data_IF_574374036929
#
_entry.id   IF_574374036929
#
_cell.length_a   1.000
_cell.length_b   1.000
_cell.length_c   1.000
_cell.angle_alpha   90.00
_cell.angle_beta   90.00
_cell.angle_gamma   90.00
#
_symmetry.space_group_name_H-M   'P 1'
#
loop_
_entity.id
_entity.type
_entity.pdbx_description
1 polymer ?
#
# COMPACT_ATOMS: atom_id res chain seq x y z
N UNK A 1 49.79 31.36 56.59
CA UNK A 1 50.26 32.03 55.57
C UNK A 1 49.43 32.30 54.30
N UNK A 2 48.32 32.33 54.15
CA UNK A 2 47.53 33.12 53.36
C UNK A 2 48.17 33.97 52.20
N UNK A 3 48.12 33.57 50.78
CA UNK A 3 48.06 34.35 49.32
C UNK A 3 47.05 34.62 49.05
N UNK A 4 46.49 36.40 49.03
CA UNK A 4 45.49 36.93 48.58
C UNK A 4 46.14 37.23 46.90
N UNK A 5 45.52 36.68 45.81
CA UNK A 5 45.38 37.17 44.59
C UNK A 5 44.40 38.20 44.57
N UNK A 6 44.76 39.46 43.94
CA UNK A 6 44.30 40.74 43.59
C UNK A 6 43.25 39.91 42.20
N UNK A 7 41.83 39.82 42.09
CA UNK A 7 41.20 39.95 41.01
C UNK A 7 40.90 41.63 40.50
N UNK A 8 41.23 41.81 39.29
CA UNK A 8 41.60 43.00 38.85
C UNK A 8 40.28 43.28 37.99
N UNK A 9 39.05 43.61 38.08
CA UNK A 9 37.51 44.35 37.77
C UNK A 9 38.12 44.74 36.49
N UNK A 10 38.40 43.81 35.16
CA UNK A 10 38.29 44.45 33.88
C UNK A 10 36.45 44.46 33.41
N UNK A 11 35.98 46.02 33.32
CA UNK A 11 34.98 46.02 32.36
C UNK A 11 34.69 45.60 31.18
N UNK A 12 34.42 44.87 30.87
CA UNK A 12 33.76 44.04 29.50
C UNK A 12 33.33 45.15 28.69
N UNK A 13 34.06 45.13 27.45
CA UNK A 13 33.24 45.88 26.23
C UNK A 13 31.78 45.62 26.11
N UNK A 14 30.45 46.82 25.95
CA UNK A 14 29.63 46.79 25.78
C UNK A 14 28.95 45.78 24.55
N UNK A 15 28.41 44.85 24.55
CA UNK A 15 28.39 43.62 23.32
C UNK A 15 27.47 44.45 22.60
N UNK A 16 27.91 45.21 21.22
CA UNK A 16 27.13 45.90 20.36
C UNK A 16 25.82 45.30 20.41
N UNK A 17 24.80 45.71 20.56
CA UNK A 17 23.32 45.28 20.65
C UNK A 17 22.95 44.78 18.48
N UNK A 18 22.93 43.58 19.01
CA UNK A 18 22.46 42.75 17.38
C UNK A 18 21.32 43.68 17.06
N UNK A 19 21.30 44.31 16.18
CA UNK A 19 20.08 44.79 15.41
C UNK A 19 19.64 44.01 14.30
N UNK A 20 18.21 43.60 15.10
CA UNK A 20 17.10 42.53 14.69
C UNK A 20 16.96 42.86 13.57
N UNK A 21 17.09 41.82 12.32
CA UNK A 21 16.96 42.58 11.04
C UNK A 21 15.49 42.25 10.65
N UNK A 22 15.24 43.38 10.74
CA UNK A 22 13.53 43.76 10.35
C UNK A 22 13.17 43.15 9.31
N UNK A 23 12.41 41.56 9.65
CA UNK A 23 12.16 40.55 8.99
C UNK A 23 10.83 40.55 8.68
N UNK A 24 10.63 41.56 6.97
CA UNK A 24 9.50 41.67 6.49
C UNK A 24 9.31 40.26 6.07
N UNK A 25 7.54 40.45 6.62
CA UNK A 25 7.02 38.69 6.22
C UNK A 25 6.54 38.16 5.32
N UNK A 26 6.97 37.32 5.44
CA UNK A 26 7.23 36.55 4.15
C UNK A 26 5.93 36.55 3.45
N UNK A 27 6.59 36.64 1.80
CA UNK A 27 5.52 36.70 1.17
C UNK A 27 4.30 35.74 0.58
N UNK A 28 3.33 35.74 0.24
CA UNK A 28 2.62 34.79 0.28
C UNK A 28 2.79 33.66 -0.86
N UNK A 29 3.96 33.63 -1.31
CA UNK A 29 4.50 32.48 -2.21
C UNK A 29 5.28 31.22 -1.33
N UNK A 30 6.19 31.90 -0.57
CA UNK A 30 6.68 31.61 1.03
C UNK A 30 5.72 30.47 1.23
N UNK A 31 4.70 30.97 2.06
CA UNK A 31 4.08 30.37 2.72
C UNK A 31 3.41 29.11 2.16
N UNK A 32 2.62 29.33 0.67
CA UNK A 32 2.75 28.54 0.38
C UNK A 32 3.66 27.20 -0.44
N UNK A 33 4.60 27.71 -0.54
CA UNK A 33 5.65 26.70 -0.82
C UNK A 33 5.97 26.10 0.92
N UNK A 34 6.17 26.54 1.98
CA UNK A 34 6.29 25.87 3.02
C UNK A 34 4.71 24.89 3.33
N UNK A 35 3.93 25.55 3.08
CA UNK A 35 2.69 24.38 3.10
C UNK A 35 2.61 23.33 2.69
N UNK A 36 3.02 23.19 0.48
CA UNK A 36 3.65 21.95 0.27
C UNK A 36 4.68 21.60 0.60
N UNK A 37 5.40 21.62 1.06
CA UNK A 37 6.45 21.56 1.89
C UNK A 37 5.97 20.17 3.09
N UNK A 38 5.32 20.63 3.88
CA UNK A 38 5.08 20.08 5.45
C UNK A 38 4.12 19.31 5.09
N UNK A 39 3.09 19.31 3.56
CA UNK A 39 2.29 18.29 3.29
C UNK A 39 2.84 17.30 2.57
N UNK A 40 3.74 17.32 1.91
CA UNK A 40 4.93 16.39 1.07
C UNK A 40 5.64 15.86 2.15
N UNK A 41 5.99 16.68 3.08
CA UNK A 41 6.59 15.86 4.55
C UNK A 41 5.64 14.67 5.14
N UNK A 42 4.42 15.10 5.99
CA UNK A 42 3.39 14.21 6.18
C UNK A 42 2.70 13.59 5.00
N UNK A 43 3.06 12.86 3.58
CA UNK A 43 3.02 12.08 3.10
C UNK A 43 4.06 11.31 3.46
N UNK A 44 5.38 11.72 3.40
CA UNK A 44 6.23 10.57 3.29
C UNK A 44 6.25 10.11 4.80
N UNK A 45 5.78 10.74 5.37
CA UNK A 45 5.56 9.84 7.06
C UNK A 45 4.37 8.48 7.01
N UNK A 46 3.31 8.58 6.09
CA UNK A 46 2.77 7.50 6.17
C UNK A 46 2.90 6.59 5.39
N UNK A 47 4.31 6.65 4.44
CA UNK A 47 4.85 5.48 3.50
C UNK A 47 3.62 5.52 2.11
N UNK A 48 4.49 4.36 1.78
CA UNK A 48 3.78 3.90 0.59
C UNK A 48 2.73 3.61 0.71
N UNK A 49 1.68 4.27 -0.28
CA UNK A 49 0.22 3.74 -0.24
C UNK A 49 -0.37 2.21 -0.92
N UNK A 50 -1.04 2.00 0.36
CA UNK A 50 -1.63 0.62 0.28
C UNK A 50 -1.88 0.32 -1.24
N UNK A 51 -2.84 0.79 -2.16
CA UNK A 51 -3.11 0.48 -3.25
C UNK A 51 -1.84 0.33 -3.75
N UNK A 52 -1.17 1.03 -3.76
CA UNK A 52 0.34 0.54 -4.64
C UNK A 52 0.59 -0.55 -4.66
N UNK A 53 0.46 -1.03 -3.12
CA UNK A 53 1.51 -2.48 -2.78
C UNK A 53 0.42 -3.26 -3.32
N UNK A 54 -1.14 -3.28 -3.15
CA UNK A 54 -1.85 -4.49 -3.84
C UNK A 54 -1.40 -4.55 -5.73
N UNK A 55 -1.55 -3.27 -6.38
CA UNK A 55 -1.24 -3.10 -7.64
C UNK A 55 0.16 -4.41 -8.09
N UNK A 56 0.92 -3.95 -7.27
CA UNK A 56 2.43 -4.57 -7.63
C UNK A 56 2.12 -5.76 -7.15
N UNK A 57 1.50 -6.07 -6.34
CA UNK A 57 1.47 -7.95 -5.61
C UNK A 57 0.01 -8.89 -6.97
N UNK A 58 -0.24 -7.88 -7.95
CA UNK A 58 -1.31 -8.55 -9.01
C UNK A 58 -0.27 -8.14 -10.30
N UNK A 59 0.96 -7.94 -10.28
CA UNK A 59 2.02 -7.67 -11.51
C UNK A 59 2.50 -8.67 -11.69
N UNK A 60 2.03 -10.02 -11.13
CA UNK A 60 2.55 -11.57 -11.74
C UNK A 60 2.77 -11.73 -13.15
N UNK A 61 4.48 -11.58 -13.36
CA UNK A 61 4.62 -11.42 -14.51
C UNK A 61 4.06 -10.67 -15.69
N UNK A 62 4.39 -9.55 -16.03
CA UNK A 62 4.06 -8.25 -16.96
C UNK A 62 4.82 -8.84 -18.71
N UNK A 63 4.80 -9.95 -18.87
CA UNK A 63 5.10 -11.07 -20.07
C UNK A 63 4.14 -11.09 -21.27
N UNK A 64 2.66 -10.31 -21.07
CA UNK A 64 2.18 -10.52 -21.41
C UNK A 64 1.27 -9.42 -22.51
N UNK A 65 1.97 -8.08 -23.27
CA UNK A 65 1.77 -7.25 -24.11
C UNK A 65 2.57 -7.59 -25.25
N UNK A 66 3.07 -8.34 -25.87
CA UNK A 66 3.31 -8.66 -27.01
C UNK A 66 2.70 -10.25 -27.22
N UNK A 67 1.81 -10.92 -26.32
CA UNK A 67 0.68 -12.16 -26.70
C UNK A 67 -0.34 -11.40 -26.98
N UNK A 68 -0.53 -9.81 -26.69
CA UNK A 68 -2.26 -9.56 -26.70
C UNK A 68 -2.13 -9.03 -28.17
N UNK A 69 -1.12 -8.33 -28.51
CA UNK A 69 -1.07 -7.78 -30.10
C UNK A 69 -1.10 -8.82 -30.82
N UNK A 70 -0.09 -10.01 -30.72
CA UNK A 70 0.25 -11.09 -31.32
C UNK A 70 -1.41 -12.08 -31.75
N UNK A 71 -2.66 -12.00 -30.64
CA UNK A 71 -3.49 -12.56 -30.80
C UNK A 71 -4.88 -11.21 -31.21
N UNK A 72 -4.78 -10.35 -31.25
CA UNK A 72 -5.26 -9.02 -31.88
C UNK A 72 -5.06 -9.50 -33.27
N UNK A 73 -3.60 -9.50 -33.92
CA UNK A 73 -3.60 -9.73 -35.09
C UNK A 73 -3.77 -10.73 -35.43
N UNK A 74 -3.80 -11.82 -34.76
CA UNK A 74 -4.11 -13.70 -36.05
C UNK A 74 -5.68 -13.08 -35.76
N UNK A 75 -6.68 -12.99 -35.03
CA UNK A 75 -8.00 -13.05 -34.90
C UNK A 75 -8.68 -11.85 -36.25
N UNK A 76 -8.07 -10.73 -36.28
CA UNK A 76 -8.34 -9.87 -37.40
C UNK A 76 -7.62 -10.28 -38.83
N UNK A 77 -6.49 -10.80 -38.60
CA UNK A 77 -6.35 -11.63 -40.40
C UNK A 77 -7.43 -12.87 -40.30
N UNK A 78 -7.62 -13.52 -39.33
CA UNK A 78 -8.41 -14.84 -39.64
C UNK A 78 -9.64 -14.47 -39.94
N UNK A 79 -10.05 -13.37 -39.37
CA UNK A 79 -11.85 -12.87 -40.05
C UNK A 79 -11.60 -12.09 -41.52
N UNK A 80 -10.61 -11.19 -41.90
CA UNK A 80 -10.31 -10.93 -42.94
C UNK A 80 -9.99 -12.25 -44.40
N UNK A 81 -9.32 -13.45 -43.56
CA UNK A 81 -9.27 -14.48 -44.72
C UNK A 81 -10.61 -15.18 -44.75
N UNK A 82 -11.63 -15.18 -43.42
CA UNK A 82 -13.20 -15.45 -43.72
C UNK A 82 -14.05 -14.53 -44.87
N UNK A 83 -14.07 -13.56 -44.40
CA UNK A 83 -14.43 -12.50 -45.41
C UNK A 83 -14.00 -12.92 -47.02
N UNK A 84 -12.95 -12.69 -47.13
CA UNK A 84 -12.18 -13.51 -48.50
C UNK A 84 -12.67 -14.42 -49.26
N UNK A 85 -12.63 -14.98 -48.35
CA UNK A 85 -13.40 -16.85 -48.63
C UNK A 85 -14.45 -16.48 -48.90
N UNK A 86 -15.75 -16.06 -48.38
CA UNK A 86 -17.07 -15.77 -48.46
C UNK A 86 -17.33 -14.89 -50.10
N UNK A 87 -16.25 -13.99 -50.55
CA UNK A 87 -16.51 -12.93 -51.55
C UNK A 87 -15.90 -13.95 -52.52
N UNK A 88 -14.73 -14.30 -52.82
CA UNK A 88 -14.23 -15.67 -53.98
C UNK A 88 -15.20 -16.96 -54.36
N UNK A 89 -15.67 -16.93 -53.63
CA UNK A 89 -16.67 -18.34 -53.86
C UNK A 89 -15.40 -19.52 -53.41
N UNK A 90 -14.07 -19.18 -52.77
CA UNK A 90 -12.77 -20.22 -52.28
C UNK A 90 -13.64 -21.11 -50.84
N UNK A 91 -14.75 -21.99 -51.20
CA UNK A 91 -14.91 -22.71 -50.16
C UNK A 91 -13.53 -23.36 -49.29
N UNK A 92 -12.32 -23.64 -49.73
CA UNK A 92 -11.16 -23.90 -49.44
C UNK A 92 -10.69 -22.73 -47.90
N UNK A 93 -10.83 -21.78 -47.75
CA UNK A 93 -10.45 -20.58 -47.47
C UNK A 93 -11.26 -20.46 -45.93
N UNK A 94 -12.30 -20.91 -45.95
CA UNK A 94 -13.14 -21.05 -44.84
C UNK A 94 -13.14 -21.35 -43.30
N UNK A 95 -12.60 -22.79 -44.01
CA UNK A 95 -12.08 -23.58 -42.69
C UNK A 95 -10.58 -23.37 -42.10
N UNK A 96 -9.36 -22.25 -43.05
CA UNK A 96 -8.61 -21.93 -42.35
C UNK A 96 -8.49 -20.50 -41.63
N UNK A 97 -9.83 -19.51 -42.18
CA UNK A 97 -9.86 -18.56 -41.31
C UNK A 97 -10.68 -18.53 -40.02
N UNK A 98 -11.66 -19.91 -40.18
CA UNK A 98 -12.18 -20.58 -38.73
C UNK A 98 -11.24 -20.60 -38.14
N UNK A 99 -10.31 -21.21 -38.21
CA UNK A 99 -9.14 -21.97 -37.22
C UNK A 99 -8.25 -20.58 -36.39
N UNK A 100 -7.95 -19.82 -37.58
CA UNK A 100 -7.44 -18.66 -37.09
C UNK A 100 -8.03 -17.67 -36.37
N UNK A 101 -9.16 -17.42 -36.39
CA UNK A 101 -9.81 -16.79 -35.71
C UNK A 101 -10.16 -17.75 -34.25
N UNK A 102 -10.61 -19.00 -34.32
CA UNK A 102 -10.93 -20.06 -32.72
C UNK A 102 -9.10 -19.81 -32.10
N UNK A 103 -8.35 -20.11 -33.08
CA UNK A 103 -7.11 -20.11 -32.57
C UNK A 103 -6.53 -19.04 -31.84
N UNK A 104 -7.18 -17.30 -32.17
CA UNK A 104 -6.59 -16.65 -31.76
C UNK A 104 -7.60 -16.29 -30.21
N UNK A 105 -8.94 -16.11 -30.79
CA UNK A 105 -10.23 -16.36 -29.31
C UNK A 105 -9.46 -17.09 -27.92
N UNK A 106 -9.12 -18.43 -28.58
CA UNK A 106 -8.50 -19.31 -27.32
C UNK A 106 -7.48 -18.80 -26.76
N UNK A 107 -6.74 -18.04 -27.65
CA UNK A 107 -5.20 -17.01 -27.18
C UNK A 107 -5.45 -15.76 -26.38
N UNK A 108 -6.43 -14.91 -26.60
CA UNK A 108 -7.26 -14.34 -26.04
C UNK A 108 -7.65 -14.46 -24.76
N UNK A 109 -8.67 -15.88 -24.82
CA UNK A 109 -9.50 -16.50 -23.42
C UNK A 109 -7.89 -16.59 -22.11
N UNK A 110 -6.82 -17.37 -23.09
CA UNK A 110 -5.72 -17.66 -22.29
C UNK A 110 -4.87 -16.76 -21.81
N UNK A 111 -4.45 -15.57 -22.48
CA UNK A 111 -4.15 -14.04 -22.08
C UNK A 111 -4.44 -13.20 -21.48
N UNK A 112 -5.75 -13.21 -21.94
CA UNK A 112 -6.49 -12.43 -21.16
C UNK A 112 -6.78 -12.78 -19.34
N UNK A 113 -5.65 -13.08 -18.78
CA UNK A 113 -5.37 -13.50 -17.43
C UNK A 113 -6.76 -13.41 -16.69
N UNK A 114 -7.11 -14.27 -15.71
CA UNK A 114 -8.16 -14.66 -14.91
C UNK A 114 -8.55 -13.01 -13.94
N UNK A 115 -9.49 -12.52 -14.31
CA UNK A 115 -10.17 -11.33 -13.69
C UNK A 115 -9.84 -12.18 -12.37
N UNK A 116 -9.08 -10.75 -11.76
CA UNK A 116 -9.53 -11.75 -10.37
C UNK A 116 -10.77 -11.82 -9.44
N UNK A 117 -11.22 -13.25 -9.73
CA UNK A 117 -12.35 -13.32 -9.12
C UNK A 117 -12.45 -12.25 -7.64
N UNK A 118 -13.03 -11.41 -7.30
CA UNK A 118 -13.14 -10.59 -6.21
C UNK A 118 -13.74 -11.70 -5.10
N UNK A 119 -12.14 -12.52 -4.67
CA UNK A 119 -12.64 -13.84 -3.65
C UNK A 119 -13.20 -12.70 -2.21
N UNK A 120 -14.44 -13.74 -1.42
CA UNK A 120 -15.21 -12.87 -0.77
C UNK A 120 -14.23 -12.95 0.77
N UNK A 121 -13.77 -11.69 1.21
CA UNK A 121 -13.09 -11.37 2.35
C UNK A 121 -11.80 -10.84 1.73
N UNK A 122 -11.17 -10.80 1.00
CA UNK A 122 -10.38 -9.71 0.22
C UNK A 122 -10.59 -8.35 0.24
N UNK A 123 -8.95 -7.60 0.54
CA UNK A 123 -9.31 -6.33 0.20
C UNK A 123 -8.92 -5.86 -0.69
N UNK A 124 -9.90 -4.95 -1.50
CA UNK A 124 -9.94 -4.20 -3.06
C UNK A 124 -8.93 -3.61 -3.28
N UNK A 125 -8.92 -3.24 -4.47
CA UNK A 125 -7.78 -1.93 -4.50
C UNK A 125 -9.11 -0.49 -4.14
N UNK A 126 -10.23 -0.51 -4.72
CA UNK A 126 -10.49 0.48 -3.88
C UNK A 126 -10.47 0.78 -2.73
N UNK A 127 -10.91 0.14 -1.71
CA UNK A 127 -11.00 -0.41 -0.55
C UNK A 127 -9.29 0.26 -0.03
N UNK A 128 -8.43 0.04 -0.27
CA UNK A 128 -7.37 0.35 -0.28
C UNK A 128 -7.07 1.67 -0.45
N UNK A 129 -7.68 2.15 -1.61
CA UNK A 129 -7.52 3.78 -1.97
C UNK A 129 -8.24 4.66 -1.38
N UNK A 130 -9.47 3.97 -0.71
CA UNK A 130 -10.10 4.77 -0.15
C UNK A 130 -9.98 4.93 1.56
N UNK A 131 -9.04 4.25 2.06
CA UNK A 131 -8.22 3.96 3.32
C UNK A 131 -6.74 5.01 3.31
N UNK A 132 -6.31 5.20 1.69
CA UNK A 132 -5.18 5.84 1.64
C UNK A 132 -5.20 7.36 1.64
N UNK A 133 -6.60 7.71 0.78
CA UNK A 133 -7.16 8.76 0.53
C UNK A 133 -7.37 9.69 1.95
N UNK A 134 -8.46 8.40 2.84
CA UNK A 134 -8.97 9.07 4.18
C UNK A 134 -7.55 9.61 5.00
N UNK A 135 -6.33 8.96 5.10
CA UNK A 135 -5.11 8.85 5.54
C UNK A 135 -4.55 10.16 5.57
N UNK A 136 -5.05 10.22 3.93
CA UNK A 136 -4.45 11.69 3.69
C UNK A 136 -4.84 12.31 3.60
N UNK A 137 -6.22 12.48 3.90
CA UNK A 137 -6.97 13.92 4.71
C UNK A 137 -6.72 14.42 6.02
N UNK A 138 -6.78 13.60 6.49
CA UNK A 138 -6.78 13.34 8.36
C UNK A 138 -4.90 13.57 9.02
N UNK A 139 -3.85 13.55 8.06
CA UNK A 139 -2.85 13.25 8.65
C UNK A 139 -2.17 14.87 9.06
N UNK A 140 -2.54 15.66 8.32
CA UNK A 140 -2.44 17.31 9.19
C UNK A 140 -2.87 17.46 10.50
N UNK A 141 -4.16 16.63 11.35
CA UNK A 141 -4.54 16.99 12.34
C UNK A 141 -3.91 15.91 13.23
N UNK A 142 -3.77 14.80 12.79
CA UNK A 142 -2.75 13.33 13.95
C UNK A 142 -1.00 13.80 14.39
N UNK A 143 -0.78 13.50 15.72
CA UNK A 143 0.42 13.88 16.11
C UNK A 143 1.41 12.89 14.91
N UNK A 144 2.58 13.56 15.29
CA UNK A 144 3.76 12.60 14.17
C UNK A 144 3.99 11.23 14.55
N UNK A 145 4.29 10.61 16.07
CA UNK A 145 4.09 9.77 16.51
C UNK A 145 3.02 8.50 16.08
N UNK A 146 1.74 9.19 16.15
CA UNK A 146 0.34 8.18 15.64
C UNK A 146 0.44 8.31 14.40
N UNK A 147 1.18 8.95 13.24
CA UNK A 147 1.71 8.79 11.74
C UNK A 147 2.37 7.54 11.65
N UNK A 148 3.91 7.37 12.44
CA UNK A 148 4.64 6.67 12.60
C UNK A 148 3.67 5.46 12.46
N UNK A 149 3.14 5.05 13.32
CA UNK A 149 2.40 4.06 14.14
C UNK A 149 1.56 3.46 13.02
N UNK A 150 0.50 4.25 12.34
CA UNK A 150 -0.08 4.16 11.44
C UNK A 150 0.47 3.42 9.90
N UNK A 151 1.91 4.46 9.92
CA UNK A 151 2.90 3.66 8.53
C UNK A 151 3.17 2.27 8.81
N UNK A 152 3.58 1.74 9.82
CA UNK A 152 3.97 0.78 10.29
C UNK A 152 2.99 -0.06 10.24
N UNK A 153 1.62 -0.05 10.37
CA UNK A 153 0.12 -0.58 10.20
C UNK A 153 0.11 -1.16 8.67
N UNK A 154 0.30 0.05 8.12
CA UNK A 154 0.08 -0.16 6.59
C UNK A 154 1.31 -0.57 5.89
N UNK A 155 2.52 -0.86 6.27
CA UNK A 155 3.29 -1.39 5.78
C UNK A 155 3.76 -2.73 6.46
N UNK A 156 2.94 -3.20 6.96
CA UNK A 156 2.56 -4.60 7.49
C UNK A 156 1.62 -4.95 6.40
N UNK A 157 0.22 -4.65 6.43
CA UNK A 157 -0.64 -4.35 6.01
C UNK A 157 -0.24 -4.97 4.00
N UNK A 158 0.75 -3.89 3.55
CA UNK A 158 0.71 -3.84 2.39
C UNK A 158 1.82 -5.31 2.18
N UNK A 159 2.62 -5.51 3.47
CA UNK A 159 3.35 -6.79 2.92
C UNK A 159 2.86 -8.24 3.07
N UNK A 160 1.39 -8.49 3.90
CA UNK A 160 0.17 -9.52 3.89
C UNK A 160 -0.45 -9.65 2.85
N UNK A 161 -0.79 -8.73 2.39
CA UNK A 161 -2.17 -8.26 1.07
C UNK A 161 -1.49 -9.25 0.04
N UNK A 162 -0.40 -8.92 -0.62
CA UNK A 162 0.15 -10.00 -1.77
C UNK A 162 -0.02 -11.45 -0.99
N UNK A 163 0.80 -12.05 0.04
CA UNK A 163 0.65 -13.22 0.76
C UNK A 163 -0.69 -13.95 0.63
N UNK A 164 -1.99 -12.93 0.69
CA UNK A 164 -3.25 -13.81 1.48
C UNK A 164 -3.62 -13.65 -0.06
N UNK A 165 -3.43 -13.29 -1.17
CA UNK A 165 -4.00 -13.64 -2.66
C UNK A 165 -3.54 -14.73 -3.25
N UNK A 166 -2.32 -15.45 -2.95
CA UNK A 166 -2.01 -16.60 -2.85
C UNK A 166 -3.05 -17.92 -2.44
N UNK A 167 -3.82 -18.49 -3.62
CA UNK A 167 -4.90 -19.77 -3.39
C UNK A 167 -4.45 -20.99 -2.24
N UNK A 168 -2.84 -20.80 -2.45
CA UNK A 168 -2.09 -22.13 -1.49
C UNK A 168 -2.63 -21.51 -0.23
N UNK A 169 -1.89 -20.37 -0.08
CA UNK A 169 -1.08 -19.89 1.21
C UNK A 169 -2.81 -19.51 1.70
N UNK A 170 -4.12 -19.15 1.18
CA UNK A 170 -5.05 -19.12 1.94
C UNK A 170 -5.66 -20.32 2.82
N UNK A 171 -5.44 -21.20 2.49
CA UNK A 171 -5.68 -22.36 3.37
C UNK A 171 -5.23 -22.47 4.87
N UNK A 172 -4.67 -21.85 5.19
CA UNK A 172 -3.35 -21.86 6.24
C UNK A 172 -3.85 -20.97 7.12
N UNK A 173 -4.80 -19.55 6.51
CA UNK A 173 -5.03 -18.67 7.28
C UNK A 173 -6.46 -18.66 7.38
N UNK A 174 -7.51 -18.95 8.84
CA UNK A 174 -8.90 -18.99 9.19
C UNK A 174 -9.19 -17.79 8.60
N UNK A 175 -10.99 -18.12 8.31
CA UNK A 175 -11.51 -17.10 7.18
C UNK A 175 -11.73 -15.94 8.04
N UNK A 176 -11.89 -15.70 10.21
CA UNK A 176 -12.15 -15.11 10.67
C UNK A 176 -11.17 -13.95 10.72
N UNK A 177 -9.74 -14.48 10.17
CA UNK A 177 -8.43 -13.55 10.34
C UNK A 177 -8.33 -12.72 8.78
N UNK A 178 -8.95 -13.18 8.13
CA UNK A 178 -9.10 -12.86 6.26
C UNK A 178 -10.00 -11.83 6.40
N UNK A 179 -11.35 -11.96 7.36
CA UNK A 179 -12.58 -11.25 7.40
C UNK A 179 -11.82 -10.21 8.16
N UNK A 180 -11.07 -9.98 9.35
CA UNK A 180 -10.63 -8.94 9.73
C UNK A 180 -9.79 -8.33 9.54
N UNK A 181 -9.24 -8.61 8.60
CA UNK A 181 -7.76 -7.81 7.48
C UNK A 181 -8.95 -7.10 6.75
N UNK A 182 -9.77 -7.43 6.04
CA UNK A 182 -10.42 -6.29 5.62
C UNK A 182 -11.31 -5.45 6.41
N UNK A 183 -11.60 -5.96 6.87
CA UNK A 183 -12.75 -4.77 8.34
C UNK A 183 -11.70 -3.58 8.83
N UNK A 184 -10.12 -4.29 8.95
CA UNK A 184 -9.26 -3.34 9.54
C UNK A 184 -9.32 -1.96 8.35
N UNK A 185 -9.25 -2.79 7.14
CA UNK A 185 -8.77 -1.65 5.84
C UNK A 185 -10.29 -0.67 5.93
N UNK A 186 -11.54 -1.28 5.69
CA UNK A 186 -13.00 -0.96 5.46
C UNK A 186 -13.15 -0.09 6.78
N UNK A 187 -12.90 -0.40 7.36
CA UNK A 187 -14.01 0.01 9.16
C UNK A 187 -13.19 0.40 10.07
N UNK A 188 -12.10 -0.29 10.70
CA UNK A 188 -11.59 -0.51 11.97
C UNK A 188 -10.31 0.40 12.11
N UNK A 189 -9.50 0.67 11.35
CA UNK A 189 -8.65 1.75 11.48
C UNK A 189 -9.36 3.36 11.50
N UNK A 190 -9.56 3.14 9.73
CA UNK A 190 -11.09 4.69 9.93
C UNK A 190 -11.89 5.19 11.01
N UNK A 191 -12.62 4.19 11.79
CA UNK A 191 -13.17 4.36 12.99
C UNK A 191 -12.82 4.88 14.15
N UNK A 192 -11.28 3.99 14.42
CA UNK A 192 -10.51 4.85 15.18
C UNK A 192 -10.04 5.99 15.39
N UNK A 193 -9.60 6.03 13.90
CA UNK A 193 -8.81 7.63 13.40
C UNK A 193 -10.31 8.65 13.80
N UNK A 194 -11.21 8.02 13.63
CA UNK A 194 -12.34 8.91 13.61
C UNK A 194 -12.88 9.50 15.07
N UNK A 195 -13.10 8.50 15.63
CA UNK A 195 -12.97 8.31 17.12
C UNK A 195 -12.09 9.33 17.74
N UNK A 196 -11.18 9.25 17.46
CA UNK A 196 -9.86 10.37 18.19
C UNK A 196 -10.15 11.59 17.50
N UNK A 197 -10.22 11.59 16.60
CA UNK A 197 -10.57 13.54 15.84
C UNK A 197 -11.54 13.99 16.13
N UNK A 198 -12.64 12.78 16.78
CA UNK A 198 -14.06 13.11 17.30
C UNK A 198 -13.93 14.07 19.09
N UNK A 199 -12.94 13.77 19.92
CA UNK A 199 -12.26 13.51 20.78
C UNK A 199 -11.41 14.68 21.37
N UNK A 200 -10.72 15.31 20.03
CA UNK A 200 -9.75 16.66 20.13
C UNK A 200 -10.72 17.63 20.21
N UNK A 201 -10.81 18.46 21.42
CA UNK A 201 -11.07 19.60 21.95
C UNK A 201 -10.98 20.79 20.59
N UNK A 202 -12.01 21.87 20.20
CA UNK A 202 -11.35 22.57 19.50
C UNK A 202 -10.60 23.20 20.02
N UNK A 203 -9.80 23.41 20.92
CA UNK A 203 -8.54 24.07 21.46
C UNK A 203 -7.43 22.94 21.40
N UNK A 204 -6.17 23.94 20.81
CA UNK A 204 -4.95 23.41 20.65
C UNK A 204 -4.03 22.05 21.14
N UNK A 205 -4.80 22.18 22.34
CA UNK A 205 -4.45 20.73 23.17
C UNK A 205 -4.72 19.66 23.08
N UNK A 206 -3.87 18.58 22.72
CA UNK A 206 -4.46 17.30 22.05
C UNK A 206 -4.57 16.27 23.94
N UNK A 207 -5.55 15.80 24.06
CA UNK A 207 -6.09 14.97 25.12
C UNK A 207 -5.13 13.66 25.63
N UNK A 208 -4.38 13.72 26.24
CA UNK A 208 -3.72 12.45 26.41
C UNK A 208 -4.52 11.33 26.75
N UNK A 209 -5.65 11.35 27.27
CA UNK A 209 -6.39 10.32 27.28
C UNK A 209 -6.73 9.68 25.94
N UNK A 210 -7.24 10.35 25.21
CA UNK A 210 -7.69 10.39 24.13
C UNK A 210 -6.63 9.87 23.15
N UNK A 211 -5.36 10.58 23.21
CA UNK A 211 -4.43 9.84 22.53
C UNK A 211 -3.72 8.25 23.19
N UNK A 212 -4.02 8.15 24.08
CA UNK A 212 -3.50 6.89 25.14
C UNK A 212 -4.36 5.96 24.00
N UNK A 213 -5.86 6.22 24.27
CA UNK A 213 -7.25 5.06 23.62
C UNK A 213 -6.63 4.57 22.20
N UNK A 214 -6.03 5.89 21.25
CA UNK A 214 -5.89 5.69 20.14
C UNK A 214 -4.37 4.56 19.98
N UNK A 215 -3.93 5.51 20.78
CA UNK A 215 -2.26 3.89 20.57
C UNK A 215 -2.91 2.28 20.74
N UNK A 216 -3.51 2.20 22.30
CA UNK A 216 -3.75 1.71 22.23
C UNK A 216 -4.52 0.55 21.44
N UNK A 217 -5.29 1.30 20.58
CA UNK A 217 -5.89 0.49 19.62
C UNK A 217 -5.27 0.17 18.51
N UNK A 218 -4.62 0.88 18.12
CA UNK A 218 -3.32 0.54 16.86
C UNK A 218 -2.67 -0.52 17.49
N UNK A 219 -2.28 -0.82 18.85
CA UNK A 219 -1.43 -1.72 19.34
C UNK A 219 -2.07 -3.28 19.29
N UNK A 220 -3.12 -3.02 19.34
CA UNK A 220 -4.23 -4.01 19.30
C UNK A 220 -3.99 -4.92 18.30
N UNK A 221 -5.15 -3.64 16.93
CA UNK A 221 -4.65 -3.47 15.70
C UNK A 221 -3.52 -4.73 15.15
N UNK A 222 -2.29 -4.14 15.19
CA UNK A 222 -0.93 -4.12 14.88
C UNK A 222 -0.92 -5.79 15.69
N UNK A 223 -0.81 -6.23 16.83
CA UNK A 223 -0.53 -7.48 17.41
C UNK A 223 -1.29 -8.57 16.58
N UNK A 224 -2.84 -8.25 16.49
CA UNK A 224 -3.67 -8.87 15.24
C UNK A 224 -3.01 -9.36 13.98
N UNK A 225 -2.66 -7.83 13.35
CA UNK A 225 -1.89 -8.61 12.10
C UNK A 225 -0.67 -9.50 12.28
N UNK A 226 0.11 -9.12 13.50
CA UNK A 226 1.45 -10.17 13.76
C UNK A 226 0.96 -11.97 13.75
N UNK A 227 -0.01 -11.85 14.34
CA UNK A 227 -0.99 -13.36 14.48
C UNK A 227 -0.94 -13.78 13.33
N UNK A 228 -1.30 -13.18 12.22
CA UNK A 228 -1.75 -13.30 10.69
C UNK A 228 -0.74 -13.40 9.93
N UNK A 229 0.34 -12.99 10.22
CA UNK A 229 1.72 -13.23 9.77
C UNK A 229 2.59 -14.60 10.36
N UNK A 230 2.29 -14.59 11.83
CA UNK A 230 2.92 -15.83 12.27
C UNK A 230 2.11 -16.97 11.45
N UNK A 231 1.14 -17.02 11.46
CA UNK A 231 0.13 -18.43 10.53
C UNK A 231 0.70 -18.51 9.39
N UNK A 232 0.54 -17.93 8.40
CA UNK A 232 1.39 -17.68 7.22
C UNK A 232 2.98 -18.31 7.49
N UNK A 233 3.25 -17.67 8.52
CA UNK A 233 5.01 -18.18 8.49
C UNK A 233 4.78 -20.01 8.99
N UNK A 234 4.37 -19.99 10.07
CA UNK A 234 4.17 -21.74 10.56
C UNK A 234 4.00 -22.56 9.07
N UNK A 235 3.06 -22.10 8.30
CA UNK A 235 2.47 -22.79 7.08
C UNK A 235 4.04 -23.07 6.05
N UNK A 236 4.80 -21.86 5.93
CA UNK A 236 5.80 -21.98 5.14
C UNK A 236 6.86 -23.08 5.76
N UNK A 237 6.64 -22.47 6.79
CA UNK A 237 7.90 -23.92 7.35
C UNK A 237 7.61 -25.33 7.37
N UNK A 238 6.45 -25.70 7.49
CA UNK A 238 5.60 -27.33 7.62
C UNK A 238 6.02 -27.44 6.33
N UNK A 239 5.70 -26.84 4.72
CA UNK A 239 6.35 -26.91 3.16
C UNK A 239 6.93 -27.32 3.33
N UNK A 240 8.27 -26.83 3.64
CA UNK A 240 9.82 -27.01 3.90
C UNK A 240 10.26 -27.59 5.06
N UNK A 241 9.49 -28.21 5.84
CA UNK A 241 10.16 -29.63 6.37
C UNK A 241 9.44 -30.65 5.55
N UNK A 242 7.80 -30.69 5.00
CA UNK A 242 7.56 -31.77 4.53
C UNK A 242 8.46 -32.11 3.03
N UNK A 243 8.55 -30.92 2.48
CA UNK A 243 9.33 -31.31 0.76
C UNK A 243 10.40 -31.91 1.81
N UNK A 244 11.62 -31.38 2.75
CA UNK A 244 12.46 -31.81 3.16
C UNK A 244 12.64 -33.61 3.62
N UNK A 245 11.69 -34.12 4.31
CA UNK A 245 11.33 -35.36 4.37
C UNK A 245 10.94 -36.06 2.93
N UNK A 246 10.27 -35.65 2.28
CA UNK A 246 10.44 -36.10 0.82
C UNK A 246 11.55 -36.45 0.29
N UNK A 247 12.80 -35.71 -0.06
CA UNK A 247 13.60 -35.92 -0.33
C UNK A 247 14.42 -36.50 0.00
N UNK A 248 14.46 -36.65 1.52
CA UNK A 248 15.21 -38.08 2.48
C UNK A 248 14.66 -39.46 1.78
N UNK A 249 13.38 -39.38 1.69
CA UNK A 249 12.84 -40.92 1.13
C UNK A 249 12.92 -41.29 0.30
N UNK A 250 13.60 -40.61 -0.93
CA UNK A 250 14.22 -40.86 -2.20
C UNK A 250 15.07 -41.15 -2.42
N UNK A 251 16.15 -41.20 -1.67
CA UNK A 251 17.37 -41.79 -1.04
C UNK A 251 17.21 -43.27 -0.99
#
# INVERSE_FOLDING_TARGET
>A
MAGQNPWVSGSLPKRGRRVEPNAKPPGKAATQAVQKLLRANQRNLLGRPLRAALLEGAGGKRWHGGKLVLAATVVSGGLAVLVAGLASHGLWLLPIGACLTLAGGYLVVKAGGDKPVAMPGMVSAEEAAELDAFLDSIAARLPPEVLERIAQLKEELARLLPLLRDEQRLVAVPMEERFFIRQLVARYLPDACRHYLDLLPTTDAPDEAARASLDEQLALLFARLEKVRALLQADQQERLSNHAAFLRGKQ
#
